data_IF_709372806443
#
_entry.id   IF_709372806443
#
_cell.length_a   1.000
_cell.length_b   1.000
_cell.length_c   1.000
_cell.angle_alpha   90.00
_cell.angle_beta   90.00
_cell.angle_gamma   90.00
#
_symmetry.space_group_name_H-M   'P 1'
#
loop_
_entity.id
_entity.type
_entity.pdbx_description
1 polymer ?
#
# COMPACT_ATOMS: atom_id res chain seq x y z
N UNK A 1 -37.13 -14.32 8.06
CA UNK A 1 -36.20 -14.42 7.31
C UNK A 1 -35.01 -13.20 7.84
N UNK A 2 -33.92 -13.59 8.71
CA UNK A 2 -32.69 -12.71 9.23
C UNK A 2 -31.88 -12.18 7.93
N UNK A 3 -32.44 -10.63 7.28
CA UNK A 3 -31.74 -10.18 6.27
C UNK A 3 -30.00 -10.16 6.62
N UNK A 4 -29.14 -10.88 5.98
CA UNK A 4 -27.76 -10.75 6.24
C UNK A 4 -27.27 -9.22 5.54
N UNK A 5 -26.94 -8.27 6.71
CA UNK A 5 -26.53 -7.24 5.69
C UNK A 5 -25.19 -7.51 5.04
N UNK A 6 -24.88 -7.85 3.58
CA UNK A 6 -23.59 -7.51 3.03
C UNK A 6 -22.65 -7.05 3.36
N UNK A 7 -21.55 -7.19 4.44
CA UNK A 7 -20.52 -6.20 4.53
C UNK A 7 -19.87 -6.48 3.20
N UNK A 8 -19.11 -5.12 3.12
CA UNK A 8 -18.43 -5.44 1.38
C UNK A 8 -17.12 -6.09 1.53
N UNK A 9 -16.89 -7.27 0.89
CA UNK A 9 -16.34 -8.51 1.41
C UNK A 9 -15.00 -8.18 1.21
N UNK A 10 -14.50 -8.28 2.22
CA UNK A 10 -12.78 -8.35 1.76
C UNK A 10 -12.32 -9.38 0.95
N UNK A 11 -12.23 -8.96 -0.14
CA UNK A 11 -11.20 -10.01 -0.86
C UNK A 11 -10.60 -10.81 -0.18
N UNK A 12 -9.96 -11.91 0.29
CA UNK A 12 -9.02 -12.94 0.60
C UNK A 12 -8.64 -13.22 -0.32
N UNK A 13 -7.05 -13.14 -0.40
CA UNK A 13 -5.77 -13.78 -1.29
C UNK A 13 -5.24 -15.11 -0.52
N UNK A 14 -5.86 -16.15 -1.13
CA UNK A 14 -5.83 -17.02 -0.69
C UNK A 14 -3.93 -18.00 -0.98
N UNK A 15 -3.18 -18.07 0.03
CA UNK A 15 -1.85 -18.72 -0.44
C UNK A 15 -1.86 -19.82 -0.23
N UNK A 16 -3.30 -20.95 -0.15
CA UNK A 16 -3.09 -22.22 0.42
C UNK A 16 -2.80 -23.61 -0.44
N UNK A 17 -3.18 -23.16 -1.85
CA UNK A 17 -2.95 -24.17 -3.10
C UNK A 17 -1.51 -23.37 -3.51
N UNK A 18 -0.94 -22.57 -2.96
CA UNK A 18 0.50 -21.94 -3.43
C UNK A 18 1.64 -22.87 -3.07
N UNK A 19 2.45 -23.34 -3.77
CA UNK A 19 3.84 -23.41 -3.26
C UNK A 19 5.14 -22.88 -3.34
N UNK A 20 6.00 -22.75 -2.33
CA UNK A 20 7.09 -22.46 -2.17
C UNK A 20 8.01 -23.20 -2.68
N UNK A 21 9.18 -22.94 -3.78
CA UNK A 21 10.14 -23.75 -4.03
C UNK A 21 11.30 -23.13 -3.09
N UNK A 22 12.14 -23.84 -2.26
CA UNK A 22 13.14 -23.52 -2.04
C UNK A 22 14.20 -24.39 -1.46
N UNK A 23 14.85 -25.01 -2.45
CA UNK A 23 15.82 -26.39 -2.69
C UNK A 23 16.92 -26.75 -1.47
N UNK A 24 16.32 -27.52 -0.62
CA UNK A 24 17.33 -27.68 0.51
C UNK A 24 17.52 -26.76 1.53
N UNK A 25 16.12 -25.86 1.98
CA UNK A 25 16.14 -24.60 2.52
C UNK A 25 16.64 -24.89 3.97
N UNK A 26 17.98 -24.47 4.58
CA UNK A 26 18.97 -24.56 5.39
C UNK A 26 17.86 -23.43 6.83
N UNK A 27 16.73 -22.70 6.49
CA UNK A 27 15.87 -22.10 7.82
C UNK A 27 14.61 -22.80 7.76
N UNK A 28 13.97 -22.19 8.72
CA UNK A 28 12.68 -22.64 8.55
C UNK A 28 11.58 -21.43 9.48
N UNK A 29 10.79 -20.96 9.18
CA UNK A 29 10.08 -19.33 9.73
C UNK A 29 9.17 -19.91 10.61
N UNK A 30 9.93 -19.55 12.02
CA UNK A 30 8.61 -19.44 13.55
C UNK A 30 7.76 -18.91 13.76
N UNK A 31 8.13 -17.56 13.24
CA UNK A 31 6.66 -16.40 13.88
C UNK A 31 7.00 -15.43 12.65
N UNK A 32 5.73 -15.08 12.20
CA UNK A 32 5.66 -14.34 11.27
C UNK A 32 5.58 -12.78 12.42
N UNK A 33 5.73 -11.88 11.83
CA UNK A 33 5.55 -10.07 12.72
C UNK A 33 5.34 -9.77 11.82
N UNK A 34 3.89 -8.90 11.79
CA UNK A 34 3.28 -8.37 10.88
C UNK A 34 3.66 -7.29 11.33
N UNK A 35 4.85 -6.13 10.90
CA UNK A 35 5.10 -4.88 11.53
C UNK A 35 4.56 -3.44 10.34
N UNK A 36 3.86 -3.76 9.51
CA UNK A 36 3.53 -3.08 8.16
C UNK A 36 2.61 -1.55 9.32
N UNK A 37 2.54 -0.97 8.64
CA UNK A 37 1.68 0.40 8.93
C UNK A 37 -0.06 0.44 8.98
N UNK A 38 -0.46 -0.27 7.86
CA UNK A 38 -1.78 -0.40 7.37
C UNK A 38 -1.94 -2.18 7.62
N UNK A 39 -2.65 -2.48 8.90
CA UNK A 39 -2.55 -3.91 8.91
C UNK A 39 -3.99 -4.68 8.44
N UNK A 40 -4.82 -4.07 8.14
CA UNK A 40 -6.24 -4.50 8.02
C UNK A 40 -6.59 -4.67 6.63
N UNK A 41 -5.77 -4.55 5.85
CA UNK A 41 -5.29 -4.84 4.54
C UNK A 41 -4.04 -4.68 3.86
N UNK A 42 -4.12 -6.24 2.93
CA UNK A 42 -2.61 -5.60 2.02
C UNK A 42 -3.01 -4.92 0.79
N UNK A 43 -4.00 -4.36 0.51
CA UNK A 43 -4.34 -3.53 -0.55
C UNK A 43 -5.59 -3.74 -1.08
N UNK A 44 -5.76 -3.89 -2.29
CA UNK A 44 -7.28 -3.77 -3.31
C UNK A 44 -6.93 -4.57 -4.21
N UNK A 45 -8.61 -5.27 -4.92
CA UNK A 45 -8.60 -5.70 -5.65
C UNK A 45 -9.51 -4.60 -6.78
N UNK A 46 -10.13 -4.76 -8.01
CA UNK A 46 -11.15 -4.43 -8.80
C UNK A 46 -11.87 -5.67 -9.08
N UNK A 47 -13.33 -5.68 -8.93
CA UNK A 47 -14.39 -6.79 -9.08
C UNK A 47 -15.59 -5.99 -9.75
N UNK A 48 -16.01 -6.98 -10.72
CA UNK A 48 -17.36 -6.69 -11.25
C UNK A 48 -17.22 -5.63 -12.83
N UNK A 49 -17.91 -5.57 -14.04
CA UNK A 49 -17.97 -4.63 -14.54
C UNK A 49 -17.88 -3.19 -14.40
N UNK A 50 -17.77 -2.67 -13.28
CA UNK A 50 -17.34 -1.45 -12.95
C UNK A 50 -15.96 -0.88 -12.18
N UNK A 51 -15.45 -1.90 -12.29
CA UNK A 51 -13.73 -1.92 -11.45
C UNK A 51 -13.89 -1.25 -10.36
N UNK A 52 -14.82 -1.95 -9.44
CA UNK A 52 -15.08 -1.49 -8.09
C UNK A 52 -13.99 -2.14 -7.06
N UNK A 53 -13.31 -0.83 -6.42
CA UNK A 53 -12.22 -1.26 -5.84
C UNK A 53 -12.95 -1.58 -4.49
N UNK A 54 -12.35 -3.15 -3.95
CA UNK A 54 -12.69 -3.60 -2.97
C UNK A 54 -11.32 -3.87 -2.17
N UNK A 55 -11.30 -3.90 -0.73
CA UNK A 55 -10.23 -4.08 -0.16
C UNK A 55 -9.54 -5.39 0.00
N UNK A 56 -8.74 -5.88 0.07
CA UNK A 56 -7.86 -7.25 0.01
C UNK A 56 -7.13 -7.55 1.07
N UNK A 57 -7.22 -8.72 1.75
CA UNK A 57 -6.27 -9.20 2.76
C UNK A 57 -6.12 -10.55 2.29
N UNK A 58 -4.75 -11.08 3.41
CA UNK A 58 -4.56 -12.45 2.90
C UNK A 58 -5.70 -13.22 4.15
N UNK A 59 -5.82 -14.67 3.73
CA UNK A 59 -7.02 -15.29 4.01
C UNK A 59 -6.40 -15.86 6.01
N UNK A 60 -6.54 -15.23 6.66
CA UNK A 60 -6.46 -15.68 7.75
C UNK A 60 -5.82 -14.41 8.51
N UNK A 61 -5.61 -13.42 7.79
CA UNK A 61 -4.79 -12.03 8.03
C UNK A 61 -3.17 -12.97 7.74
N UNK A 62 -2.04 -11.54 7.59
CA UNK A 62 -0.81 -11.36 7.26
C UNK A 62 0.20 -11.76 8.59
N UNK A 63 -0.01 -12.64 9.63
CA UNK A 63 0.37 -12.90 10.93
C UNK A 63 0.26 -14.45 11.11
N UNK A 64 -0.98 -14.70 11.08
CA UNK A 64 -1.62 -16.06 11.02
C UNK A 64 -1.44 -16.30 9.77
N UNK A 65 -2.35 -16.35 8.82
CA UNK A 65 -2.48 -16.73 7.35
C UNK A 65 -1.04 -17.03 6.53
N UNK A 66 0.05 -16.16 6.15
CA UNK A 66 1.43 -16.40 5.60
C UNK A 66 1.91 -17.16 6.65
N UNK A 67 1.85 -16.62 8.39
CA UNK A 67 2.37 -17.52 9.21
C UNK A 67 2.43 -19.03 8.94
N UNK A 68 1.36 -19.58 8.94
CA UNK A 68 0.51 -21.14 8.68
C UNK A 68 1.35 -21.89 7.26
N UNK A 69 0.90 -21.07 6.40
CA UNK A 69 1.67 -21.06 5.07
C UNK A 69 3.31 -21.37 4.87
N UNK A 70 3.99 -20.28 5.45
CA UNK A 70 5.27 -20.74 5.58
C UNK A 70 5.59 -21.80 6.19
N UNK A 71 4.88 -22.02 7.90
CA UNK A 71 5.31 -23.38 8.33
C UNK A 71 5.14 -24.44 7.55
N UNK A 72 4.34 -24.33 6.92
CA UNK A 72 3.92 -25.60 5.94
C UNK A 72 4.94 -25.98 4.75
N UNK A 73 5.43 -24.76 4.04
CA UNK A 73 6.08 -24.90 2.74
C UNK A 73 7.55 -25.12 3.76
N UNK A 74 8.03 -24.52 4.48
CA UNK A 74 9.27 -24.63 5.46
C UNK A 74 9.50 -25.04 6.19
N UNK A 75 8.95 -26.48 6.72
CA UNK A 75 9.22 -27.04 7.92
C UNK A 75 10.30 -27.51 8.66
N UNK A 76 10.34 -27.46 9.54
CA UNK A 76 11.82 -27.40 10.78
C UNK A 76 12.31 -28.99 10.11
N UNK A 77 13.49 -28.69 9.90
CA UNK A 77 14.47 -30.10 9.80
C UNK A 77 15.78 -30.09 10.71
N UNK A 78 16.36 -31.34 10.90
CA UNK A 78 17.31 -31.74 11.39
C UNK A 78 18.72 -30.80 11.20
N UNK A 79 19.23 -29.56 11.14
CA UNK A 79 20.06 -28.27 11.75
C UNK A 79 19.41 -27.45 10.74
N UNK A 80 18.18 -27.14 10.23
CA UNK A 80 17.75 -26.20 10.09
C UNK A 80 18.05 -25.11 11.07
N UNK A 81 18.04 -23.43 10.62
CA UNK A 81 17.79 -22.01 11.38
C UNK A 81 16.61 -21.42 11.63
N UNK A 82 16.06 -22.15 13.28
CA UNK A 82 14.74 -21.09 13.36
C UNK A 82 15.09 -19.23 12.73
N UNK A 83 13.95 -18.92 12.30
CA UNK A 83 14.33 -17.46 11.30
C UNK A 83 12.60 -16.71 11.50
N UNK A 84 12.82 -15.78 12.44
CA UNK A 84 11.54 -14.62 12.70
C UNK A 84 11.70 -14.12 10.98
N UNK A 85 10.16 -13.84 10.25
CA UNK A 85 10.08 -12.84 9.39
C UNK A 85 9.16 -11.87 9.69
N UNK A 86 9.81 -10.38 9.95
CA UNK A 86 9.00 -8.92 9.63
C UNK A 86 8.90 -8.80 8.48
N UNK A 87 7.62 -8.13 8.72
CA UNK A 87 7.07 -7.86 7.39
C UNK A 87 6.39 -6.26 7.77
N UNK A 88 7.20 -5.35 6.60
CA UNK A 88 7.33 -3.74 6.72
C UNK A 88 6.50 -3.60 5.62
N UNK A 89 6.25 -4.58 4.30
CA UNK A 89 5.34 -3.74 3.63
C UNK A 89 4.72 -5.35 2.94
N UNK A 90 3.71 -5.81 2.73
CA UNK A 90 3.16 -6.34 2.20
C UNK A 90 1.79 -5.94 1.42
N UNK A 91 1.78 -5.57 0.20
CA UNK A 91 0.66 -5.02 -0.74
C UNK A 91 0.50 -4.99 -2.15
N UNK A 92 -0.43 -5.20 -2.45
CA UNK A 92 -1.17 -5.44 -3.97
C UNK A 92 -2.12 -4.47 -4.03
N UNK A 93 -1.95 -4.15 -5.67
CA UNK A 93 -2.88 -3.34 -6.35
C UNK A 93 -3.13 -3.89 -7.81
N UNK A 94 -4.32 -3.23 -8.26
CA UNK A 94 -4.71 -3.39 -9.37
C UNK A 94 -4.47 -1.93 -10.61
N UNK A 95 -3.90 -2.20 -11.43
CA UNK A 95 -4.19 -1.13 -12.37
C UNK A 95 -4.80 -1.18 -13.67
N UNK A 96 -5.42 -0.75 -13.88
CA UNK A 96 -6.87 -1.06 -15.01
C UNK A 96 -6.29 0.08 -16.22
N UNK A 97 -5.64 -0.22 -17.34
CA UNK A 97 -5.39 1.09 -18.55
C UNK A 97 -6.50 0.37 -19.58
N UNK A 98 -6.97 1.38 -20.59
CA UNK A 98 -8.04 1.07 -21.76
C UNK A 98 -7.78 -0.34 -22.46
N UNK A 99 -6.44 -0.66 -22.54
CA UNK A 99 -6.40 -2.23 -23.04
C UNK A 99 -5.84 -3.40 -22.22
N UNK A 100 -5.32 -3.20 -20.97
CA UNK A 100 -4.79 -4.09 -20.20
C UNK A 100 -5.08 -3.33 -19.03
N UNK A 101 -4.94 -5.09 -18.23
CA UNK A 101 -5.01 -4.77 -16.41
C UNK A 101 -3.33 -5.39 -15.97
N UNK A 102 -3.20 -4.67 -15.01
CA UNK A 102 -1.66 -4.79 -14.07
C UNK A 102 -2.09 -5.65 -12.53
N UNK A 103 -1.61 -6.54 -12.12
CA UNK A 103 -2.10 -7.10 -10.78
C UNK A 103 -0.47 -7.02 -10.16
N UNK A 104 -0.14 -6.14 -9.43
CA UNK A 104 1.27 -5.50 -8.19
C UNK A 104 1.31 -6.40 -7.06
N UNK A 105 2.30 -6.79 -6.39
CA UNK A 105 2.57 -7.42 -5.04
C UNK A 105 3.94 -6.42 -4.53
N UNK A 106 4.23 -6.14 -3.71
CA UNK A 106 5.34 -5.40 -3.04
C UNK A 106 5.08 -6.23 -1.69
N UNK A 107 6.59 -6.32 -1.35
CA UNK A 107 7.14 -6.79 -0.33
C UNK A 107 8.02 -6.20 0.20
N UNK A 108 8.30 -5.78 1.49
CA UNK A 108 9.88 -5.44 2.33
C UNK A 108 9.80 -6.18 3.56
N UNK A 109 10.49 -6.83 3.65
CA UNK A 109 10.83 -8.20 4.82
C UNK A 109 12.28 -8.05 5.50
N UNK A 110 12.80 -8.68 6.66
CA UNK A 110 13.32 -8.77 7.14
C UNK A 110 13.56 -10.58 7.57
N UNK A 111 14.45 -10.75 7.26
CA UNK A 111 14.64 -12.32 8.14
C UNK A 111 15.76 -12.10 9.30
N UNK A 112 15.40 -12.56 10.49
CA UNK A 112 15.78 -12.25 11.92
C UNK A 112 15.91 -13.77 12.16
N UNK A 113 17.15 -13.90 13.20
CA UNK A 113 17.90 -14.78 13.89
C UNK A 113 18.22 -14.44 15.36
N UNK A 114 17.21 -15.00 16.48
CA UNK A 114 18.09 -15.07 18.02
C UNK A 114 19.03 -15.88 17.78
N UNK A 115 20.05 -15.49 18.45
CA UNK A 115 21.08 -15.85 19.06
C UNK A 115 21.00 -16.52 20.89
N UNK A 116 22.46 -17.43 21.03
CA UNK A 116 21.63 -18.03 22.53
C UNK A 116 22.46 -16.69 23.29
N UNK A 117 22.38 -16.02 23.03
CA UNK A 117 23.02 -14.61 23.79
C UNK A 117 21.62 -13.93 24.30
N UNK A 118 20.21 -14.23 23.43
CA UNK A 118 19.24 -13.67 23.20
C UNK A 118 18.90 -12.88 22.33
N UNK A 119 20.40 -12.18 21.77
CA UNK A 119 19.92 -11.06 20.93
C UNK A 119 19.43 -11.40 19.72
N UNK A 120 18.72 -10.49 19.31
CA UNK A 120 18.51 -10.63 17.93
C UNK A 120 19.27 -10.08 16.44
N UNK A 121 19.56 -10.75 15.67
CA UNK A 121 20.20 -10.14 14.10
C UNK A 121 19.70 -10.36 12.86
N UNK A 122 19.45 -9.24 12.24
CA UNK A 122 18.99 -9.40 10.58
C UNK A 122 19.71 -9.76 9.91
N UNK A 123 19.59 -10.92 9.80
CA UNK A 123 20.81 -11.84 8.30
C UNK A 123 20.67 -11.25 7.38
N UNK A 124 19.29 -11.02 6.76
CA UNK A 124 18.96 -10.80 5.66
C UNK A 124 17.51 -9.77 5.36
N UNK A 125 17.50 -8.58 4.48
CA UNK A 125 16.67 -7.57 3.82
C UNK A 125 16.40 -8.21 2.77
N UNK A 126 15.35 -8.30 2.40
CA UNK A 126 14.36 -8.04 0.90
C UNK A 126 13.30 -7.25 0.71
N UNK A 127 13.57 -6.41 -0.46
CA UNK A 127 12.45 -5.56 -0.71
C UNK A 127 12.61 -5.47 -2.31
N UNK A 128 11.17 -5.96 -2.89
CA UNK A 128 10.92 -5.92 -4.24
C UNK A 128 9.68 -5.83 -4.52
N UNK A 129 9.21 -5.81 -5.94
CA UNK A 129 7.33 -5.50 -6.54
C UNK A 129 7.96 -6.89 -7.58
N UNK A 130 6.78 -7.58 -7.40
CA UNK A 130 6.33 -8.53 -8.70
C UNK A 130 5.20 -7.81 -9.72
N UNK A 131 4.87 -8.25 -10.54
CA UNK A 131 3.76 -7.75 -11.31
C UNK A 131 3.23 -8.75 -12.56
N UNK A 132 2.37 -8.82 -12.90
CA UNK A 132 1.48 -9.18 -13.72
C UNK A 132 0.53 -9.02 -14.85
N UNK A 133 0.32 -9.25 -15.60
CA UNK A 133 -0.46 -8.54 -16.74
C UNK A 133 -1.51 -9.41 -17.48
N UNK A 134 -2.81 -9.68 -17.55
CA UNK A 134 -3.75 -10.16 -18.10
C UNK A 134 -5.11 -9.33 -18.18
N UNK A 135 -6.34 -10.06 -19.05
CA UNK A 135 -7.24 -9.96 -18.74
C UNK A 135 -8.40 -10.09 -17.18
N UNK A 136 -7.96 -10.94 -16.41
CA UNK A 136 -8.40 -11.06 -15.04
C UNK A 136 -7.22 -11.07 -14.30
N UNK A 137 -6.80 -9.74 -13.76
CA UNK A 137 -5.57 -9.68 -12.81
C UNK A 137 -5.86 -10.31 -11.36
N UNK A 138 -6.70 -10.66 -10.77
CA UNK A 138 -7.22 -10.42 -9.47
C UNK A 138 -6.77 -11.71 -8.87
N UNK A 139 -6.81 -12.86 -10.07
CA UNK A 139 -6.09 -14.12 -9.39
C UNK A 139 -4.44 -13.99 -9.45
N UNK A 140 -3.88 -13.34 -10.04
CA UNK A 140 -2.14 -13.28 -10.08
C UNK A 140 -1.83 -12.69 -8.72
N UNK A 141 -2.69 -12.49 -7.92
CA UNK A 141 -2.15 -11.75 -6.55
C UNK A 141 -1.25 -12.73 -5.89
N UNK A 142 -1.87 -13.93 -5.04
CA UNK A 142 -1.51 -14.97 -4.28
C UNK A 142 -0.14 -15.65 -5.36
N UNK A 143 -0.19 -15.58 -6.63
CA UNK A 143 1.18 -15.64 -7.51
C UNK A 143 2.46 -15.20 -7.08
N UNK A 144 1.68 -13.58 -7.43
CA UNK A 144 2.87 -12.58 -7.32
C UNK A 144 3.92 -12.08 -5.76
N UNK A 145 2.51 -12.48 -4.76
CA UNK A 145 2.90 -13.02 -3.78
C UNK A 145 4.30 -13.57 -3.41
N UNK A 146 4.01 -14.50 -3.83
CA UNK A 146 4.75 -16.04 -3.41
C UNK A 146 6.24 -16.05 -4.36
N UNK A 147 5.76 -15.44 -5.37
CA UNK A 147 7.45 -15.42 -6.29
C UNK A 147 8.25 -14.12 -5.39
N UNK A 148 7.68 -13.25 -5.00
CA UNK A 148 8.32 -12.48 -4.12
C UNK A 148 9.05 -13.14 -3.00
N UNK A 149 8.22 -13.52 -2.29
CA UNK A 149 8.30 -14.49 -1.03
C UNK A 149 9.82 -15.77 -1.47
N UNK A 150 9.15 -16.40 -3.01
CA UNK A 150 10.28 -17.49 -3.03
C UNK A 150 11.40 -16.80 -3.69
N UNK A 151 11.94 -15.71 -4.18
CA UNK A 151 13.16 -15.10 -4.22
C UNK A 151 13.97 -14.29 -3.02
N UNK A 152 12.88 -13.82 -2.05
CA UNK A 152 13.73 -13.60 -0.85
C UNK A 152 14.33 -15.19 -0.05
N UNK A 153 12.84 -15.91 0.39
CA UNK A 153 14.18 -17.01 0.42
C UNK A 153 15.24 -17.91 0.12
N UNK A 154 15.19 -17.58 -1.07
CA UNK A 154 15.72 -18.80 -2.26
C UNK A 154 17.19 -17.52 -1.54
N UNK A 155 17.59 -16.19 -1.80
CA UNK A 155 18.06 -15.61 -1.05
C UNK A 155 18.72 -15.76 -0.12
N UNK A 156 17.96 -15.83 1.06
CA UNK A 156 18.39 -16.41 2.76
C UNK A 156 19.11 -17.61 2.32
N UNK A 157 18.56 -18.24 1.55
CA UNK A 157 19.18 -20.11 1.65
C UNK A 157 20.91 -20.08 1.28
N UNK A 158 20.80 -18.89 0.59
CA UNK A 158 22.47 -18.67 -0.13
C UNK A 158 23.80 -18.01 0.66
N UNK A 159 22.96 -17.34 1.72
CA UNK A 159 23.84 -16.86 2.51
C UNK A 159 24.63 -17.25 3.51
N UNK A 160 26.03 -16.09 3.74
CA UNK A 160 26.81 -17.15 4.37
C UNK A 160 26.46 -16.39 5.81
N UNK A 161 26.13 -17.47 6.65
CA UNK A 161 25.15 -16.78 7.91
C UNK A 161 26.40 -16.58 8.97
N UNK A 162 27.32 -17.17 8.94
CA UNK A 162 28.70 -16.93 10.05
C UNK A 162 28.87 -14.90 9.85
N UNK A 163 29.02 -14.82 8.55
CA UNK A 163 29.57 -13.86 7.82
C UNK A 163 28.46 -12.60 8.62
N UNK A 164 27.22 -12.79 7.65
CA UNK A 164 26.14 -11.87 8.37
C UNK A 164 26.05 -11.77 9.87
N UNK A 165 25.75 -12.80 10.79
CA UNK A 165 25.64 -12.71 12.05
C UNK A 165 26.74 -11.31 12.65
N UNK A 166 27.77 -11.88 11.98
CA UNK A 166 29.25 -11.20 12.48
C UNK A 166 28.99 -9.74 12.40
N UNK A 167 28.80 -9.15 11.25
CA UNK A 167 28.48 -8.21 10.80
C UNK A 167 27.38 -7.19 11.16
N UNK A 168 26.00 -8.17 11.34
CA UNK A 168 24.85 -7.28 11.86
C UNK A 168 24.54 -6.84 13.34
N UNK A 169 23.99 -6.06 13.39
CA UNK A 169 24.18 -4.81 14.39
C UNK A 169 22.82 -5.86 15.72
N UNK A 170 23.21 -6.51 16.79
CA UNK A 170 22.48 -7.11 17.51
C UNK A 170 21.00 -6.09 17.81
N UNK A 171 19.51 -6.48 18.39
CA UNK A 171 18.66 -5.92 18.48
C UNK A 171 17.87 -7.23 19.65
N UNK A 172 17.43 -5.85 20.49
CA UNK A 172 16.41 -6.16 21.72
C UNK A 172 15.22 -6.89 21.20
N UNK A 173 14.83 -7.84 22.09
CA UNK A 173 13.17 -8.37 21.51
C UNK A 173 12.29 -7.17 20.86
N UNK A 174 12.67 -5.94 22.12
CA UNK A 174 11.66 -5.04 21.87
C UNK A 174 11.37 -4.28 20.32
N UNK A 175 13.30 -3.92 20.09
CA UNK A 175 13.41 -3.49 18.57
C UNK A 175 12.99 -4.31 17.99
N UNK A 176 12.90 -5.81 17.62
CA UNK A 176 12.57 -6.40 16.61
C UNK A 176 10.97 -6.59 16.19
N UNK A 177 10.36 -5.94 17.80
CA UNK A 177 8.82 -6.04 17.73
C UNK A 177 8.24 -4.60 17.25
N UNK A 178 9.24 -3.68 17.70
CA UNK A 178 8.94 -2.10 16.86
C UNK A 178 8.09 -1.87 15.65
N UNK A 179 6.77 -1.44 15.82
CA UNK A 179 6.55 -1.18 14.84
C UNK A 179 6.35 0.04 14.24
N UNK A 180 7.66 0.92 14.51
CA UNK A 180 7.40 2.15 14.44
C UNK A 180 7.61 2.65 12.67
N UNK A 181 7.05 3.50 12.41
CA UNK A 181 6.65 4.35 11.33
C UNK A 181 7.69 4.19 10.04
N UNK A 182 8.06 5.49 9.27
CA UNK A 182 9.09 4.98 7.95
C UNK A 182 10.19 4.63 7.82
N UNK A 183 10.68 4.33 8.91
CA UNK A 183 12.42 3.99 9.71
C UNK A 183 12.29 2.69 10.82
N UNK A 184 12.40 1.75 10.22
CA UNK A 184 12.19 0.40 11.12
C UNK A 184 13.87 0.35 11.40
N UNK A 185 13.82 0.44 12.93
CA UNK A 185 15.24 0.19 14.26
C UNK A 185 15.91 -1.00 13.71
N UNK A 186 16.63 -0.61 13.35
CA UNK A 186 17.94 0.02 13.70
C UNK A 186 18.51 0.82 12.63
N UNK A 187 17.48 0.94 11.72
CA UNK A 187 18.53 1.61 10.37
C UNK A 187 18.66 2.82 10.68
N UNK A 188 20.20 3.39 10.03
CA UNK A 188 20.22 4.47 9.43
C UNK A 188 20.47 4.33 7.87
N UNK A 189 19.97 4.67 7.32
CA UNK A 189 20.00 5.07 5.49
C UNK A 189 20.99 5.28 5.43
N UNK A 190 22.14 5.02 4.87
CA UNK A 190 23.58 5.08 4.38
C UNK A 190 23.43 6.83 3.45
N UNK A 191 22.28 6.41 2.65
CA UNK A 191 22.31 7.56 1.81
C UNK A 191 21.90 9.24 2.35
N UNK A 192 21.15 8.74 3.48
CA UNK A 192 20.62 9.62 4.29
C UNK A 192 21.65 10.52 5.22
N UNK A 193 22.59 9.87 5.47
CA UNK A 193 23.79 9.85 6.41
C UNK A 193 25.06 10.09 5.56
N UNK A 194 25.33 9.60 4.60
CA UNK A 194 26.72 10.35 3.82
C UNK A 194 26.63 11.39 3.79
N UNK A 195 28.42 11.91 4.61
CA UNK A 195 28.65 13.10 3.76
C UNK A 195 28.88 13.32 1.67
N UNK A 196 29.36 12.29 1.71
CA UNK A 196 29.37 12.00 0.09
C UNK A 196 28.94 10.84 -0.53
N UNK A 197 28.19 11.28 -1.71
CA UNK A 197 27.57 9.99 -2.39
C UNK A 197 28.49 9.64 -3.59
N UNK A 198 28.68 8.64 -3.56
CA UNK A 198 30.16 8.12 -4.58
C UNK A 198 29.44 8.12 -6.03
N UNK A 199 30.29 8.28 -7.11
CA UNK A 199 29.12 8.56 -8.13
C UNK A 199 29.30 6.99 -9.23
N UNK A 200 28.52 7.10 -9.81
CA UNK A 200 27.76 5.55 -10.41
C UNK A 200 26.21 5.39 -10.99
N UNK A 201 25.60 4.20 -10.88
CA UNK A 201 24.56 3.56 -10.67
C UNK A 201 23.83 2.90 -9.62
N UNK A 202 22.62 3.15 -9.18
CA UNK A 202 22.09 2.60 -8.83
C UNK A 202 21.14 0.89 -9.56
N UNK A 203 21.38 -0.25 -9.48
CA UNK A 203 20.56 -1.01 -10.17
C UNK A 203 19.06 -1.51 -9.65
N UNK A 204 19.46 -1.66 -7.66
CA UNK A 204 18.37 -1.84 -7.00
C UNK A 204 17.97 -0.43 -6.34
N UNK A 205 16.69 -0.52 -5.75
CA UNK A 205 16.95 0.78 -4.61
C UNK A 205 17.47 0.33 -3.56
N UNK A 206 17.99 -0.70 -3.46
CA UNK A 206 18.81 -1.34 -1.86
C UNK A 206 20.37 -0.85 -2.25
N UNK A 207 20.86 -0.70 -3.79
CA UNK A 207 22.12 -0.18 -3.81
C UNK A 207 21.50 1.43 -3.73
N UNK A 208 20.98 1.62 -3.75
CA UNK A 208 20.62 3.41 -3.64
C UNK A 208 20.25 3.52 -2.09
N UNK A 209 19.41 3.14 -1.44
CA UNK A 209 19.56 3.15 0.36
C UNK A 209 20.24 2.95 0.72
N UNK A 210 21.30 1.97 0.32
CA UNK A 210 23.14 1.56 1.07
C UNK A 210 24.11 2.46 0.65
N UNK A 211 23.73 3.45 -0.33
CA UNK A 211 24.48 4.56 -0.77
C UNK A 211 25.40 3.21 -1.36
N UNK A 212 25.34 2.43 -2.45
CA UNK A 212 26.12 1.82 -2.85
C UNK A 212 26.31 1.32 -4.87
N UNK A 213 26.47 2.95 -4.92
CA UNK A 213 26.20 2.31 -6.53
C UNK A 213 27.65 1.84 -7.54
N UNK A 214 27.05 0.95 -8.50
CA UNK A 214 27.94 0.81 -8.89
C UNK A 214 29.23 1.67 -10.30
N UNK A 215 30.01 1.77 -10.10
CA UNK A 215 31.10 3.13 -10.92
C UNK A 215 30.59 2.33 -12.10
N UNK A 216 30.52 3.53 -13.18
CA UNK A 216 30.53 3.62 -14.24
C UNK A 216 31.48 4.34 -15.10
N UNK A 217 32.37 4.53 -15.19
CA UNK A 217 33.79 5.30 -16.14
C UNK A 217 32.96 6.21 -17.59
N UNK A 218 33.17 7.39 -16.82
CA UNK A 218 33.05 8.18 -18.45
C UNK A 218 31.58 8.52 -18.83
N UNK A 219 30.76 8.19 -17.40
CA UNK A 219 29.01 8.54 -17.11
C UNK A 219 28.81 10.23 -17.82
N UNK A 220 28.02 10.19 -19.08
CA UNK A 220 27.95 11.66 -19.25
C UNK A 220 26.45 11.51 -18.85
N UNK A 221 25.96 12.76 -18.41
CA UNK A 221 24.81 13.29 -17.79
C UNK A 221 24.17 14.12 -18.77
N UNK A 222 23.15 14.72 -19.28
CA UNK A 222 22.77 15.49 -20.51
C UNK A 222 21.10 15.78 -19.76
N UNK A 223 20.77 17.36 -19.87
CA UNK A 223 19.60 18.09 -19.42
C UNK A 223 18.69 17.78 -20.33
N UNK A 224 17.34 17.22 -20.50
CA UNK A 224 16.78 16.88 -21.65
C UNK A 224 16.00 18.48 -21.52
N UNK A 225 16.45 18.66 -23.03
CA UNK A 225 15.81 19.87 -23.92
C UNK A 225 14.49 19.67 -24.16
N UNK A 226 13.16 20.15 -24.05
CA UNK A 226 12.07 19.82 -24.40
C UNK A 226 11.36 21.06 -24.72
N UNK A 227 11.36 22.05 -25.88
CA UNK A 227 10.92 23.35 -26.62
C UNK A 227 9.27 23.50 -26.15
N UNK A 228 8.75 22.47 -25.58
CA UNK A 228 7.36 23.13 -25.47
C UNK A 228 7.19 22.43 -24.15
N UNK A 229 7.98 22.23 -23.17
CA UNK A 229 7.82 22.28 -21.74
C UNK A 229 8.66 22.87 -20.68
N UNK A 230 8.10 23.48 -19.54
CA UNK A 230 9.01 24.69 -18.60
C UNK A 230 10.17 23.62 -18.74
N UNK A 231 11.19 24.38 -18.31
CA UNK A 231 12.82 24.05 -17.71
C UNK A 231 12.65 23.26 -16.92
N UNK A 232 12.97 21.59 -16.79
CA UNK A 232 12.48 20.86 -15.86
C UNK A 232 14.15 20.35 -15.51
N UNK A 233 14.70 19.86 -14.41
CA UNK A 233 15.63 19.25 -14.29
C UNK A 233 15.93 17.55 -14.68
N UNK A 234 15.40 17.84 -15.40
CA UNK A 234 15.05 16.29 -16.09
C UNK A 234 16.24 15.71 -16.83
N UNK A 235 17.23 15.05 -16.83
CA UNK A 235 18.45 14.24 -17.37
C UNK A 235 18.25 13.21 -17.68
N UNK A 236 19.05 12.55 -18.86
CA UNK A 236 19.40 11.60 -19.48
C UNK A 236 20.78 11.27 -19.16
N UNK A 237 21.19 9.87 -19.09
CA UNK A 237 22.51 9.59 -18.69
C UNK A 237 22.93 8.36 -19.74
N UNK A 238 24.05 8.77 -20.58
CA UNK A 238 24.61 7.53 -21.36
C UNK A 238 26.02 7.30 -21.08
N UNK A 239 26.30 5.62 -21.46
CA UNK A 239 27.44 5.16 -21.43
C UNK A 239 28.44 5.10 -22.60
N UNK A 240 29.85 5.58 -22.23
CA UNK A 240 30.32 5.79 -23.69
C UNK A 240 30.63 4.27 -23.84
N UNK A 241 30.88 4.06 -25.50
CA UNK A 241 30.80 2.74 -26.11
C UNK A 241 32.05 2.97 -27.52
N UNK A 242 32.65 1.95 -27.89
CA UNK A 242 33.91 2.19 -29.02
C UNK A 242 33.00 3.20 -30.11
N UNK A 243 31.85 2.87 -30.83
CA UNK A 243 31.40 3.43 -31.94
C UNK A 243 30.35 4.56 -31.58
N UNK A 244 30.57 5.38 -30.07
CA UNK A 244 30.17 6.60 -29.51
C UNK A 244 29.21 6.35 -27.83
N UNK A 245 28.22 6.41 -27.99
CA UNK A 245 27.34 6.75 -26.33
C UNK A 245 26.24 5.57 -26.43
N UNK A 246 25.68 5.10 -25.47
CA UNK A 246 24.24 4.58 -25.52
C UNK A 246 23.68 4.53 -24.06
N UNK A 247 22.66 5.27 -24.41
CA UNK A 247 21.55 5.54 -23.21
C UNK A 247 21.65 4.67 -22.16
N UNK A 248 21.80 5.05 -21.07
CA UNK A 248 21.08 3.53 -19.93
C UNK A 248 20.14 3.83 -19.19
N UNK A 249 19.34 3.19 -19.50
CA UNK A 249 17.53 2.78 -19.22
C UNK A 249 17.89 1.87 -17.94
N UNK A 250 18.51 0.79 -18.41
CA UNK A 250 18.85 -0.72 -17.61
C UNK A 250 18.82 -0.68 -15.74
N UNK A 251 18.74 0.46 -14.62
CA UNK A 251 18.59 1.15 -13.63
C UNK A 251 18.16 1.57 -13.06
N UNK A 252 18.43 1.08 -12.04
CA UNK A 252 16.98 2.24 -10.93
C UNK A 252 17.10 3.47 -10.81
N UNK A 253 18.53 4.24 -10.80
CA UNK A 253 18.73 5.28 -10.47
C UNK A 253 20.47 5.87 -10.64
N UNK A 254 20.99 6.83 -10.75
CA UNK A 254 22.81 7.13 -10.23
C UNK A 254 22.45 8.03 -9.97
N UNK A 255 23.74 8.76 -9.38
CA UNK A 255 24.71 9.55 -8.73
C UNK A 255 25.55 9.98 -9.04
N UNK A 256 25.67 11.37 -9.61
CA UNK A 256 26.46 11.86 -10.20
C UNK A 256 27.95 12.53 -9.06
N UNK A 257 28.17 12.25 -8.17
CA UNK A 257 28.91 12.48 -6.96
C UNK A 257 28.16 13.11 -6.24
N UNK A 258 27.80 14.55 -6.79
CA UNK A 258 26.81 15.53 -5.92
C UNK A 258 25.36 15.34 -5.47
N UNK A 259 24.45 14.48 -6.76
CA UNK A 259 22.75 14.22 -6.50
C UNK A 259 22.83 12.74 -6.78
N UNK A 260 21.72 12.64 -6.09
CA UNK A 260 21.01 11.40 -6.58
C UNK A 260 19.63 11.66 -6.98
N UNK A 261 19.46 10.84 -8.25
CA UNK A 261 18.40 10.36 -9.07
C UNK A 261 17.50 9.20 -9.25
N UNK A 262 16.77 9.38 -9.43
CA UNK A 262 15.62 7.97 -9.85
C UNK A 262 14.69 8.33 -11.19
N UNK A 263 15.16 6.72 -11.60
CA UNK A 263 14.16 6.50 -12.77
C UNK A 263 13.01 6.49 -12.76
N UNK A 264 12.40 7.10 -13.54
CA UNK A 264 10.45 7.50 -13.71
C UNK A 264 10.06 7.72 -14.97
N UNK A 265 9.59 7.20 -15.61
CA UNK A 265 8.85 6.86 -16.90
C UNK A 265 9.68 7.65 -18.18
N UNK A 266 11.03 6.92 -18.11
CA UNK A 266 12.14 6.68 -18.92
C UNK A 266 12.98 8.03 -19.06
N UNK A 267 12.97 8.69 -17.92
CA UNK A 267 13.70 9.90 -17.24
C UNK A 267 14.62 9.75 -15.92
N UNK A 268 15.46 10.48 -15.83
CA UNK A 268 16.02 10.65 -14.21
C UNK A 268 15.63 12.23 -14.18
N UNK A 269 15.29 12.03 -12.74
CA UNK A 269 14.67 13.31 -11.26
C UNK A 269 15.76 12.98 -10.71
N UNK A 270 16.11 14.88 -10.58
CA UNK A 270 16.97 14.62 -9.02
C UNK A 270 16.08 14.33 -7.89
N UNK A 271 16.69 13.72 -6.73
CA UNK A 271 16.14 13.71 -5.32
C UNK A 271 16.71 14.61 -4.71
N UNK A 272 15.51 15.63 -3.92
CA UNK A 272 15.38 16.11 -2.71
C UNK A 272 15.41 15.34 -1.38
N UNK A 273 16.28 15.17 -0.29
CA UNK A 273 16.17 15.23 0.69
C UNK A 273 15.02 15.95 1.30
N UNK A 274 13.93 14.91 2.16
CA UNK A 274 12.88 15.39 2.56
C UNK A 274 13.04 15.08 4.09
N UNK A 275 13.48 15.42 4.99
CA UNK A 275 13.44 14.43 6.43
C UNK A 275 14.12 13.44 6.39
N UNK A 276 13.61 12.30 6.72
CA UNK A 276 13.76 10.40 6.46
C UNK A 276 13.66 9.95 5.13
N UNK A 277 13.30 10.87 4.01
CA UNK A 277 12.67 10.63 2.72
C UNK A 277 13.32 10.99 1.52
N UNK A 278 13.19 10.94 0.20
CA UNK A 278 13.73 12.16 -0.68
C UNK A 278 12.05 12.28 -1.23
N UNK A 279 12.22 13.61 -1.84
CA UNK A 279 10.99 13.81 -3.24
C UNK A 279 11.44 13.94 -4.15
N UNK A 280 11.01 14.16 -5.76
CA UNK A 280 11.19 14.74 -6.59
C UNK A 280 10.07 15.46 -7.43
N UNK A 281 10.19 16.37 -8.13
CA UNK A 281 9.74 16.91 -8.89
C UNK A 281 9.57 16.76 -10.48
N UNK A 282 8.67 15.35 -10.75
CA UNK A 282 8.47 14.93 -12.39
C UNK A 282 6.95 15.08 -12.98
N UNK A 283 6.65 14.50 -13.87
CA UNK A 283 5.42 14.66 -14.51
C UNK A 283 4.50 13.87 -13.99
N UNK A 284 3.37 14.17 -13.86
CA UNK A 284 2.15 13.60 -14.02
C UNK A 284 1.88 12.12 -14.93
N UNK A 285 1.74 11.30 -14.14
CA UNK A 285 1.32 9.72 -15.05
C UNK A 285 -0.27 9.92 -15.76
N UNK A 286 -0.52 10.36 -16.77
CA UNK A 286 -1.66 10.35 -16.98
C UNK A 286 -2.20 9.40 -16.42
N UNK A 287 -3.50 9.28 -15.59
CA UNK A 287 -4.51 8.42 -14.59
C UNK A 287 -5.00 7.71 -15.91
N UNK A 288 -5.34 6.99 -16.33
CA UNK A 288 -6.53 6.06 -17.11
C UNK A 288 -7.76 6.31 -16.70
N UNK A 289 -8.14 5.50 -15.40
CA UNK A 289 -8.62 5.93 -14.78
C UNK A 289 -10.03 7.46 -14.50
N UNK A 290 -9.06 8.13 -14.39
CA UNK A 290 -9.37 9.39 -14.66
C UNK A 290 -9.90 10.23 -15.77
N UNK A 291 -9.20 9.43 -16.71
CA UNK A 291 -9.93 9.54 -18.60
C UNK A 291 -11.30 9.09 -19.03
N UNK A 292 -11.64 7.71 -18.46
CA UNK A 292 -12.30 6.67 -18.39
C UNK A 292 -13.66 7.62 -17.96
N UNK A 293 -13.37 7.97 -16.38
CA UNK A 293 -14.75 9.11 -16.03
C UNK A 293 -14.80 10.39 -16.75
N UNK A 294 -14.15 10.60 -17.05
CA UNK A 294 -14.69 12.16 -18.48
C UNK A 294 -14.94 11.88 -18.98
N UNK A 295 -14.70 10.46 -19.89
CA UNK A 295 -15.80 10.12 -21.09
C UNK A 295 -16.76 9.78 -20.50
N UNK A 296 -17.23 9.16 -19.86
CA UNK A 296 -18.63 8.80 -19.00
C UNK A 296 -19.68 10.06 -18.87
N UNK A 297 -18.99 11.45 -18.35
CA UNK A 297 -19.27 12.37 -17.48
C UNK A 297 -19.82 13.20 -18.72
N UNK A 298 -19.51 12.98 -20.20
CA UNK A 298 -20.53 13.60 -21.36
C UNK A 298 -21.14 14.82 -21.26
N UNK A 299 -19.89 15.71 -21.43
CA UNK A 299 -20.51 17.20 -21.10
C UNK A 299 -19.00 18.27 -20.73
N UNK A 300 -19.18 19.39 -21.10
CA UNK A 300 -18.20 20.34 -21.24
C UNK A 300 -17.38 20.82 -19.84
N UNK A 301 -18.16 19.60 -18.15
CA UNK A 301 -17.88 19.54 -17.80
C UNK A 301 -16.68 18.32 -17.03
N UNK A 302 -16.68 17.56 -17.84
CA UNK A 302 -16.13 16.28 -18.09
C UNK A 302 -14.80 16.35 -18.63
N UNK A 303 -15.10 17.53 -19.80
CA UNK A 303 -13.60 18.00 -20.92
C UNK A 303 -12.51 18.87 -20.16
N UNK A 304 -13.30 19.43 -18.93
CA UNK A 304 -12.34 20.26 -18.06
C UNK A 304 -11.45 19.67 -17.02
N UNK A 305 -11.91 18.56 -16.55
CA UNK A 305 -11.67 17.66 -15.42
C UNK A 305 -10.45 16.60 -16.21
N UNK A 306 -10.71 16.09 -17.56
CA UNK A 306 -9.59 15.61 -18.24
C UNK A 306 -8.39 16.33 -18.63
N UNK A 307 -8.72 17.86 -19.10
CA UNK A 307 -7.65 18.44 -19.63
C UNK A 307 -6.81 19.18 -18.37
N UNK A 308 -7.51 19.11 -16.82
CA UNK A 308 -6.29 19.27 -15.76
C UNK A 308 -5.41 18.32 -15.88
N UNK A 309 -5.88 17.01 -15.72
CA UNK A 309 -5.51 15.76 -15.17
C UNK A 309 -4.72 14.87 -16.84
N UNK A 310 -4.77 15.43 -17.82
CA UNK A 310 -4.15 14.92 -19.25
C UNK A 310 -2.85 15.62 -19.52
N UNK A 311 -2.71 17.10 -19.10
CA UNK A 311 -1.46 17.56 -19.38
C UNK A 311 -0.47 18.22 -18.13
N UNK A 312 0.44 17.13 -18.49
CA UNK A 312 2.18 17.86 -17.84
C UNK A 312 2.16 18.33 -17.21
N UNK A 313 1.32 18.50 -16.04
CA UNK A 313 1.70 19.28 -14.67
C UNK A 313 3.31 18.89 -14.15
N UNK A 314 3.86 19.39 -13.40
CA UNK A 314 4.72 18.97 -12.63
C UNK A 314 4.63 18.94 -11.71
N UNK A 315 4.42 17.32 -10.79
CA UNK A 315 4.05 16.96 -9.56
C UNK A 315 5.09 16.92 -8.57
N UNK A 316 4.68 16.98 -7.64
CA UNK A 316 6.13 16.61 -6.35
C UNK A 316 5.41 15.07 -6.17
N UNK A 317 6.81 14.19 -5.93
CA UNK A 317 6.72 13.02 -5.69
C UNK A 317 7.76 12.28 -4.48
N UNK A 318 7.16 11.59 -3.34
CA UNK A 318 7.96 11.12 -2.56
C UNK A 318 8.09 9.78 -2.69
N UNK A 319 9.63 9.81 -2.65
CA UNK A 319 9.87 8.37 -2.95
C UNK A 319 10.15 7.62 -1.34
N UNK A 320 9.53 6.52 -0.94
CA UNK A 320 9.33 5.97 0.55
C UNK A 320 10.46 5.18 0.23
N UNK A 321 11.82 5.46 1.54
CA UNK A 321 12.66 4.87 2.15
C UNK A 321 12.51 3.82 2.46
N UNK A 322 11.37 3.24 3.18
CA UNK A 322 11.11 1.74 3.48
C UNK A 322 10.98 0.61 2.49
N UNK A 323 10.27 1.01 1.17
CA UNK A 323 9.98 0.48 0.08
C UNK A 323 10.18 0.76 -0.70
N UNK A 324 10.86 1.75 -1.48
CA UNK A 324 11.34 2.09 -2.55
C UNK A 324 10.43 2.57 -3.45
N UNK A 325 9.10 2.58 -2.99
CA UNK A 325 8.36 2.87 -4.02
C UNK A 325 7.88 4.96 -4.02
N UNK A 326 7.81 5.22 -5.16
CA UNK A 326 7.25 6.47 -5.40
C UNK A 326 5.86 6.56 -5.60
N UNK A 327 5.37 7.17 -4.43
CA UNK A 327 4.05 8.12 -4.37
C UNK A 327 3.97 9.35 -4.76
N UNK A 328 2.65 9.59 -5.35
CA UNK A 328 2.23 11.26 -5.30
C UNK A 328 2.47 11.58 -4.05
N UNK A 329 3.34 13.03 -3.35
CA UNK A 329 3.11 14.10 -2.17
C UNK A 329 1.61 13.82 -1.93
N UNK A 330 0.89 13.86 -2.72
CA UNK A 330 -0.68 13.90 -2.26
C UNK A 330 -1.70 12.67 -1.49
N UNK A 331 -0.90 11.65 -2.23
CA UNK A 331 -1.44 10.29 -2.17
C UNK A 331 -1.08 10.09 -0.96
N UNK A 332 0.18 10.41 -0.03
CA UNK A 332 0.84 9.70 0.95
C UNK A 332 0.16 10.74 2.11
N UNK A 333 0.32 12.07 1.47
CA UNK A 333 -0.35 13.42 2.77
C UNK A 333 -1.77 13.05 2.72
N UNK A 334 -2.50 12.15 1.70
CA UNK A 334 -3.85 11.79 2.30
C UNK A 334 -3.70 10.88 2.75
N UNK A 335 -3.10 9.55 3.09
CA UNK A 335 -3.31 8.68 4.13
C UNK A 335 -2.78 8.93 5.09
N UNK A 336 -1.98 10.41 5.47
CA UNK A 336 -1.37 10.60 6.74
C UNK A 336 -2.56 11.69 7.50
N UNK A 337 -3.00 12.82 6.33
CA UNK A 337 -4.10 13.58 6.92
C UNK A 337 -5.57 12.88 6.84
N UNK A 338 -5.49 11.67 6.59
CA UNK A 338 -6.88 10.93 6.82
C UNK A 338 -6.79 10.01 7.63
N UNK A 339 -5.71 10.56 8.70
CA UNK A 339 -6.01 9.76 10.37
C UNK A 339 -7.30 9.66 10.95
N UNK A 340 -8.47 9.80 9.98
CA UNK A 340 -9.36 10.02 10.54
C UNK A 340 -10.53 9.18 9.22
N UNK A 341 -11.48 8.03 9.53
CA UNK A 341 -12.57 7.73 8.42
C UNK A 341 -14.13 8.40 9.04
N UNK A 342 -14.64 9.02 8.17
CA UNK A 342 -15.86 9.78 8.39
C UNK A 342 -17.14 7.96 8.57
N UNK A 343 -17.82 7.99 8.90
CA UNK A 343 -19.06 7.25 9.38
C UNK A 343 -19.92 8.03 9.12
N UNK A 344 -21.10 7.53 8.39
CA UNK A 344 -22.18 8.49 8.48
C UNK A 344 -23.79 7.42 8.04
N UNK A 345 -24.05 8.29 9.53
CA UNK A 345 -25.87 7.20 9.49
C UNK A 345 -26.73 8.37 9.52
N UNK A 346 -27.12 7.72 8.94
CA UNK A 346 -28.29 8.87 8.08
C UNK A 346 -30.21 8.15 7.96
N UNK A 347 -30.95 8.73 8.01
CA UNK A 347 -32.04 8.65 7.59
C UNK A 347 -33.04 9.31 7.11
N UNK A 348 -32.99 8.62 6.07
CA UNK A 348 -34.13 9.23 4.55
C UNK A 348 -36.11 9.90 5.20
N UNK A 349 -36.15 11.01 4.38
CA UNK A 349 -37.26 11.70 4.60
C UNK A 349 -38.35 10.24 4.36
N UNK A 350 -39.55 10.16 5.19
CA UNK A 350 -40.75 9.58 4.89
C UNK A 350 -40.48 8.04 5.56
N UNK A 351 -39.98 7.88 6.85
CA UNK A 351 -40.15 6.76 7.20
C UNK A 351 -40.95 7.12 9.02
N UNK A 352 -40.93 6.37 10.00
CA UNK A 352 -41.91 6.20 11.23
C UNK A 352 -41.21 7.68 12.28
N UNK A 353 -42.16 8.67 12.49
CA UNK A 353 -41.65 9.70 13.21
C UNK A 353 -41.15 9.41 14.35
N UNK A 354 -41.27 8.78 15.12
CA UNK A 354 -40.19 8.29 15.95
C UNK A 354 -38.95 8.02 15.67
N UNK A 355 -37.97 8.87 16.64
CA UNK A 355 -36.95 8.85 16.56
C UNK A 355 -35.87 7.61 17.01
N UNK A 356 -35.29 7.08 16.47
CA UNK A 356 -34.29 6.05 16.44
C UNK A 356 -33.14 5.84 17.38
N UNK A 357 -32.91 5.49 18.47
CA UNK A 357 -31.98 5.29 19.42
C UNK A 357 -30.34 4.68 18.45
N UNK A 358 -29.67 4.96 17.81
CA UNK A 358 -28.00 4.49 17.26
C UNK A 358 -27.30 4.21 18.22
N UNK A 359 -26.71 3.11 18.49
CA UNK A 359 -25.73 2.76 19.64
C UNK A 359 -23.86 2.64 18.64
N UNK A 360 -23.46 2.76 19.14
CA UNK A 360 -21.59 2.79 18.50
C UNK A 360 -20.67 1.98 19.50
N UNK A 361 -20.12 0.59 19.43
CA UNK A 361 -19.96 -0.36 20.23
C UNK A 361 -20.63 -0.28 21.96
N UNK A 362 -22.38 -0.34 21.57
CA UNK A 362 -22.60 -0.87 22.42
C UNK A 362 -23.35 0.59 23.27
N UNK A 363 -22.28 1.19 23.20
CA UNK A 363 -22.78 2.62 23.78
C UNK A 363 -23.88 3.88 23.13
N UNK A 364 -24.34 4.34 23.67
CA UNK A 364 -25.64 5.08 23.00
C UNK A 364 -24.82 6.31 22.32
N UNK A 365 -25.38 6.53 21.03
CA UNK A 365 -24.81 7.92 20.14
C UNK A 365 -25.28 8.75 20.37
N UNK A 366 -26.06 8.65 19.64
CA UNK A 366 -27.37 9.49 19.11
C UNK A 366 -28.88 8.92 18.91
N UNK A 367 -29.72 9.59 19.27
CA UNK A 367 -31.43 9.88 18.95
C UNK A 367 -31.37 10.28 17.71
N UNK A 368 -31.90 9.19 16.33
CA UNK A 368 -31.71 10.24 15.03
C UNK A 368 -33.30 10.37 14.57
N UNK A 369 -33.75 11.62 14.47
CA UNK A 369 -35.68 11.98 13.93
C UNK A 369 -35.29 11.55 12.10
N UNK A 370 -36.32 11.04 11.60
CA UNK A 370 -36.74 11.44 10.01
C UNK A 370 -35.64 12.25 9.80
N UNK A 371 -35.22 12.23 8.56
CA UNK A 371 -34.25 13.24 7.86
C UNK A 371 -33.30 13.82 8.14
N UNK A 372 -32.41 12.87 9.46
CA UNK A 372 -31.59 13.48 9.85
C UNK A 372 -30.41 12.51 9.83
N UNK A 373 -28.67 13.23 9.88
CA UNK A 373 -27.79 12.15 9.50
C UNK A 373 -26.88 12.93 11.03
N UNK A 374 -26.21 11.57 11.50
CA UNK A 374 -24.90 11.97 12.19
C UNK A 374 -23.54 11.14 11.64
N UNK A 375 -22.58 12.24 11.62
CA UNK A 375 -21.13 11.79 11.33
C UNK A 375 -20.45 11.52 12.63
N UNK A 376 -19.77 10.49 12.24
CA UNK A 376 -18.88 9.60 13.40
C UNK A 376 -17.60 10.13 12.94
N UNK A 377 -16.65 10.90 13.26
CA UNK A 377 -15.15 10.43 12.79
C UNK A 377 -14.52 9.76 13.55
N UNK A 378 -14.21 8.59 13.07
CA UNK A 378 -13.50 7.49 13.62
C UNK A 378 -11.25 7.75 13.20
N UNK A 379 -10.90 7.71 14.61
CA UNK A 379 -9.68 7.74 14.31
C UNK A 379 -8.79 6.42 14.69
N UNK A 380 -9.55 5.46 15.30
CA UNK A 380 -9.47 3.87 15.64
C UNK A 380 -8.99 3.10 14.50
N UNK A 381 -7.88 2.60 14.03
CA UNK A 381 -7.24 2.05 12.74
C UNK A 381 -7.48 0.53 13.23
N UNK A 382 -7.51 0.03 14.72
CA UNK A 382 -6.99 -1.20 15.20
C UNK A 382 -8.90 -1.52 15.59
N UNK A 383 -9.37 -0.67 15.64
CA UNK A 383 -10.89 -1.50 16.10
C UNK A 383 -12.02 -1.49 14.87
N UNK A 384 -12.75 -2.52 14.91
CA UNK A 384 -14.05 -2.44 14.65
C UNK A 384 -14.88 -1.48 15.08
N UNK A 385 -15.96 -1.37 13.88
CA UNK A 385 -17.05 -0.28 14.56
C UNK A 385 -18.17 -1.44 14.64
N UNK A 386 -18.76 -1.03 15.44
CA UNK A 386 -20.35 -1.70 15.94
C UNK A 386 -21.31 -0.79 15.88
N UNK A 387 -22.12 -0.45 14.73
CA UNK A 387 -23.56 0.43 14.70
C UNK A 387 -24.41 -0.21 15.24
N UNK A 388 -25.61 -0.26 16.19
CA UNK A 388 -27.07 -1.47 16.58
C UNK A 388 -28.19 -0.34 16.65
N UNK A 389 -28.97 -0.87 16.71
CA UNK A 389 -30.16 0.08 17.13
C UNK A 389 -30.91 -0.34 18.21
N UNK A 390 -31.55 0.40 19.20
CA UNK A 390 -31.88 -0.16 20.37
C UNK A 390 -33.36 -0.26 20.07
N UNK A 391 -33.41 -1.62 20.58
CA UNK A 391 -35.24 -1.90 21.02
C UNK A 391 -35.48 -3.41 19.95
N UNK A 392 -34.69 -3.20 18.97
CA UNK A 392 -34.26 -4.41 17.74
C UNK A 392 -34.09 -5.24 18.53
N UNK A 393 -33.90 -6.73 18.87
CA UNK A 393 -33.39 -7.76 18.38
C UNK A 393 -31.79 -7.13 17.26
N UNK A 394 -30.73 -7.14 18.46
CA UNK A 394 -29.48 -6.01 17.69
C UNK A 394 -29.27 -6.38 16.40
N UNK A 395 -29.61 -5.97 15.03
CA UNK A 395 -29.26 -5.98 13.59
C UNK A 395 -27.59 -5.04 13.72
N UNK A 396 -27.13 -4.89 14.20
CA UNK A 396 -24.94 -4.70 14.31
C UNK A 396 -25.06 -4.50 12.61
N UNK A 397 -24.12 -3.65 12.22
CA UNK A 397 -23.54 -3.49 11.25
C UNK A 397 -22.16 -3.37 12.01
N UNK A 398 -21.29 -4.42 11.74
CA UNK A 398 -19.69 -4.23 12.01
C UNK A 398 -19.31 -4.20 10.98
N UNK A 399 -17.85 -3.65 11.10
CA UNK A 399 -16.63 -2.67 10.01
C UNK A 399 -15.98 -2.35 10.66
N UNK A 400 -14.87 -2.92 9.56
CA UNK A 400 -13.38 -1.64 10.16
C UNK A 400 -13.60 -0.36 9.26
N UNK A 401 -13.51 0.92 9.49
CA UNK A 401 -13.68 2.27 8.46
C UNK A 401 -12.72 2.39 7.53
N UNK A 402 -12.78 2.23 6.65
CA UNK A 402 -11.35 2.80 5.76
C UNK A 402 -10.68 3.81 5.66
N UNK A 403 -10.15 4.82 6.34
CA UNK A 403 -8.95 5.83 6.73
C UNK A 403 -9.03 6.92 5.59
N UNK A 404 -9.71 7.46 5.03
CA UNK A 404 -9.89 8.44 4.34
C UNK A 404 -11.35 8.65 3.44
N UNK A 405 -12.33 8.08 3.56
CA UNK A 405 -13.19 7.47 2.92
C UNK A 405 -14.15 7.92 4.22
N UNK A 406 -15.56 8.45 3.28
CA UNK A 406 -16.43 8.36 3.91
C UNK A 406 -17.13 7.36 3.74
N UNK A 407 -17.67 6.45 4.88
CA UNK A 407 -18.88 5.25 4.80
C UNK A 407 -20.25 5.37 5.10
N UNK A 408 -21.26 5.62 4.61
CA UNK A 408 -22.57 5.93 4.30
C UNK A 408 -23.26 4.60 4.70
N UNK A 409 -23.81 4.95 6.00
CA UNK A 409 -25.08 4.00 6.66
C UNK A 409 -26.41 4.38 6.60
N UNK A 410 -27.50 4.24 5.92
CA UNK A 410 -28.82 3.87 6.14
C UNK A 410 -29.31 3.31 7.20
N UNK A 411 -30.38 4.33 8.19
CA UNK A 411 -31.43 3.68 8.85
C UNK A 411 -32.72 3.85 7.77
N UNK A 412 -33.03 2.44 7.42
CA UNK A 412 -33.95 1.87 7.12
C UNK A 412 -35.29 1.47 8.12
N UNK A 413 -36.47 2.18 7.90
CA UNK A 413 -37.76 1.88 8.53
C UNK A 413 -38.86 2.46 7.47
N UNK A 414 -39.63 1.39 6.85
CA UNK A 414 -40.59 1.86 5.73
C UNK A 414 -41.78 2.02 6.19
N UNK A 415 -42.65 1.62 7.63
CA UNK A 415 -43.96 1.89 8.12
C UNK A 415 -44.21 1.86 9.53
N UNK A 416 -44.67 2.50 10.10
CA UNK A 416 -44.90 2.48 11.78
C UNK A 416 -45.40 0.77 12.15
N UNK A 417 -43.96 0.25 13.07
CA UNK A 417 -44.01 -1.47 13.04
C UNK A 417 -43.17 -2.13 12.88
N UNK A 418 -42.73 -1.99 11.44
CA UNK A 418 -41.04 -2.38 10.67
C UNK A 418 -39.79 -2.64 11.73
N UNK A 419 -39.31 -3.42 11.72
CA UNK A 419 -38.25 -3.79 12.59
C UNK A 419 -37.18 -2.66 11.63
N UNK A 420 -37.13 -1.65 12.27
CA UNK A 420 -35.66 -0.65 11.43
C UNK A 420 -34.21 -1.72 11.29
N UNK A 421 -33.72 -1.24 10.34
CA UNK A 421 -32.27 -2.27 9.68
C UNK A 421 -31.63 -1.19 9.10
N UNK A 422 -30.11 -1.22 9.98
CA UNK A 422 -28.91 -0.44 9.42
C UNK A 422 -28.43 -1.43 7.97
N UNK A 423 -28.59 -0.64 6.80
CA UNK A 423 -27.56 -0.76 5.69
C UNK A 423 -26.48 -0.17 5.02
N UNK A 424 -25.54 -0.77 4.46
CA UNK A 424 -24.79 -0.01 3.76
C UNK A 424 -25.20 0.82 2.15
N UNK A 425 -25.05 1.60 2.10
CA UNK A 425 -25.17 2.96 1.28
C UNK A 425 -24.27 3.03 0.20
N UNK A 426 -24.07 3.10 -1.39
CA UNK A 426 -23.17 3.35 -2.05
C UNK A 426 -22.84 4.87 -1.98
N UNK A 427 -21.31 5.36 -1.81
CA UNK A 427 -20.80 6.58 -1.21
C UNK A 427 -21.84 8.09 -2.12
N UNK A 428 -22.49 7.71 -3.53
CA UNK A 428 -22.62 8.98 -4.70
C UNK A 428 -24.22 9.13 -3.82
N UNK A 429 -25.41 7.74 -3.14
CA UNK A 429 -26.14 8.16 -2.93
C UNK A 429 -26.26 8.42 -2.03
N UNK A 430 -25.16 8.15 -0.60
CA UNK A 430 -24.96 8.68 0.50
C UNK A 430 -24.67 10.30 0.66
N UNK A 431 -23.88 10.77 0.00
CA UNK A 431 -23.69 12.21 -0.32
C UNK A 431 -24.66 12.58 -0.58
N UNK A 432 -25.24 12.43 -1.67
CA UNK A 432 -26.64 13.11 -1.87
C UNK A 432 -27.56 13.41 -1.01
N UNK A 433 -28.44 12.09 -0.39
CA UNK A 433 -29.13 12.52 0.74
C UNK A 433 -28.70 13.28 1.73
N UNK A 434 -27.17 13.23 2.15
CA UNK A 434 -26.47 14.21 3.41
C UNK A 434 -26.64 15.25 2.94
N UNK A 435 -26.23 16.03 1.45
CA UNK A 435 -26.78 16.97 0.89
C UNK A 435 -27.59 17.80 1.33
N UNK A 436 -28.96 17.29 0.96
CA UNK A 436 -29.88 17.08 0.81
C UNK A 436 -30.52 17.22 2.21
N UNK A 437 -30.66 16.67 3.21
CA UNK A 437 -30.62 17.15 4.33
C UNK A 437 -29.74 18.45 5.14
N UNK A 438 -28.60 18.48 4.89
CA UNK A 438 -27.96 20.06 4.85
C UNK A 438 -28.90 21.13 4.53
N UNK A 439 -29.67 21.21 3.15
CA UNK A 439 -29.95 22.19 2.94
C UNK A 439 -30.94 23.13 3.56
N UNK A 440 -32.27 22.22 4.62
CA UNK A 440 -33.05 22.70 4.94
C UNK A 440 -32.36 22.83 6.72
#
# INVERSE_FOLDING_TARGET
MSGASAQTPIYQVSLREQKLVVDNAAFHIVEVLDLRRQHQTIGWVQRGMSNIRVPADIAGGVREGLGNWLQVQLPPKPGSRPVLLRVHELRIAEQTKATSEKATADVDIDFVCQQPDGNYYVVQRYSEQQEAKGLETTSYHDDNIVACLQRACTQVNTIDWQQRLRLATPLTSEQVRYRGGHKPVPYDYPILTASHKPEGVYRTFLDFRNNRPQAVPGLIVEKVASPNRPITDEVEIYRPTESGREVLRDVWGFSDGQRAYVLRQKHFYPLKRAGDDFTFAGWASADPGAMSTAAVLGGAAGAAIAAVTTHGEQQEYTLDMATGRVADFDYMDQLARHDTASVVVYRRPGGPQAPLLVLLNGQELKTLPANDFIRIPWTDKAHEVTLCLAGSEPQCLSFIPVFGTTLYVELKARSEGETPSLQYVPVKEGDYYVKKMRRR
#
